data_IF_685039300970
#
_entry.id   IF_685039300970
#
_cell.length_a   1.000
_cell.length_b   1.000
_cell.length_c   1.000
_cell.angle_alpha   90.00
_cell.angle_beta   90.00
_cell.angle_gamma   90.00
#
_symmetry.space_group_name_H-M   'P 1'
#
loop_
_entity.id
_entity.type
_entity.pdbx_description
1 polymer ?
#
# COMPACT_ATOMS: atom_id res chain seq x y z
N UNK A 1 -3.80 -10.97 -4.36
CA UNK A 1 -4.05 -12.18 -5.65
C UNK A 1 -4.57 -12.96 -5.01
N UNK A 2 -6.17 -12.42 -4.81
CA UNK A 2 -6.80 -13.55 -4.29
C UNK A 2 -7.56 -14.47 -5.21
N UNK A 3 -7.95 -13.76 -6.16
CA UNK A 3 -9.23 -14.14 -7.41
C UNK A 3 -8.18 -15.18 -8.30
N UNK A 4 -7.29 -14.49 -8.72
CA UNK A 4 -6.48 -16.07 -9.25
C UNK A 4 -5.98 -17.13 -8.52
N UNK A 5 -5.71 -17.11 -7.12
CA UNK A 5 -5.46 -18.27 -6.58
C UNK A 5 -6.49 -18.84 -5.66
N UNK A 6 -7.91 -18.49 -5.84
CA UNK A 6 -8.77 -19.36 -5.20
C UNK A 6 -10.38 -19.10 -5.74
N UNK A 7 -10.15 -18.22 -7.13
CA UNK A 7 -11.39 -17.85 -7.27
C UNK A 7 -11.67 -18.36 -8.98
N UNK A 8 -11.05 -17.12 -9.55
CA UNK A 8 -10.82 -17.67 -11.12
C UNK A 8 -9.61 -18.37 -12.18
N UNK A 9 -8.82 -18.62 -11.14
CA UNK A 9 -7.71 -19.11 -11.80
C UNK A 9 -7.14 -18.33 -13.07
N UNK A 10 -7.40 -17.53 -13.47
CA UNK A 10 -6.53 -16.60 -14.78
C UNK A 10 -6.50 -15.16 -14.04
N UNK A 11 -5.40 -15.02 -15.21
CA UNK A 11 -5.30 -13.87 -15.64
C UNK A 11 -5.82 -13.11 -16.51
N UNK A 12 -6.22 -13.26 -17.16
CA UNK A 12 -6.53 -13.51 -18.88
C UNK A 12 -7.86 -11.78 -18.46
N UNK A 13 -7.27 -11.03 -19.44
CA UNK A 13 -8.00 -9.66 -19.15
C UNK A 13 -8.03 -9.19 -17.60
N UNK A 14 -7.57 -9.09 -16.77
CA UNK A 14 -7.38 -9.01 -15.44
C UNK A 14 -6.22 -8.05 -14.85
N UNK A 15 -5.77 -6.67 -14.35
CA UNK A 15 -4.90 -6.30 -13.60
C UNK A 15 -5.49 -5.43 -12.58
N UNK A 16 -4.50 -5.62 -11.79
CA UNK A 16 -3.99 -4.32 -10.58
C UNK A 16 -3.72 -3.16 -11.10
N UNK A 17 -4.35 -1.62 -10.54
CA UNK A 17 -3.80 -0.82 -10.59
C UNK A 17 -2.99 0.01 -9.91
N UNK A 18 -1.97 0.20 -10.12
CA UNK A 18 -0.48 0.81 -8.89
C UNK A 18 -0.40 2.27 -9.43
N UNK A 19 0.15 2.82 -8.58
CA UNK A 19 0.54 4.44 -8.39
C UNK A 19 1.59 4.19 -7.57
N UNK A 20 2.65 4.99 -7.99
CA UNK A 20 4.15 5.10 -6.99
C UNK A 20 4.04 6.25 -6.23
N UNK A 21 2.85 6.44 -5.12
CA UNK A 21 2.72 7.66 -4.12
C UNK A 21 3.02 6.70 -2.72
N UNK A 22 3.00 7.31 -1.82
CA UNK A 22 3.06 7.25 -0.05
C UNK A 22 3.10 5.91 -0.03
N UNK A 23 3.57 5.11 -0.98
CA UNK A 23 4.18 3.44 0.17
C UNK A 23 4.92 3.70 0.88
N UNK A 24 6.25 4.13 1.16
CA UNK A 24 7.04 4.89 2.48
C UNK A 24 6.48 5.14 3.43
N UNK A 25 5.03 4.93 3.62
CA UNK A 25 4.45 5.56 4.99
C UNK A 25 3.68 4.24 5.74
N UNK A 26 4.14 3.05 4.78
CA UNK A 26 3.99 1.42 5.42
C UNK A 26 5.14 0.88 5.53
N UNK A 27 4.34 -0.56 6.44
CA UNK A 27 5.48 -1.34 6.95
C UNK A 27 6.00 -2.25 6.28
N UNK A 28 5.17 -2.64 5.27
CA UNK A 28 5.05 -3.84 3.95
C UNK A 28 4.73 -2.81 2.87
N UNK A 29 5.63 -1.92 2.38
CA UNK A 29 4.79 -1.72 0.86
C UNK A 29 4.77 -2.67 -0.19
N UNK A 30 3.69 -2.31 -0.84
CA UNK A 30 3.93 -2.97 -2.29
C UNK A 30 5.51 -3.48 -3.07
N UNK A 31 5.33 -4.65 -3.45
CA UNK A 31 6.73 -4.96 -4.39
C UNK A 31 6.09 -5.01 -5.44
N UNK A 32 6.91 -4.00 -6.59
CA UNK A 32 6.93 -4.15 -8.21
C UNK A 32 7.88 -5.09 -8.32
N UNK A 33 7.54 -6.02 -9.59
CA UNK A 33 8.99 -6.81 -10.11
C UNK A 33 7.85 -6.61 -11.62
N UNK A 34 9.50 -6.77 -12.71
CA UNK A 34 8.78 -6.59 -14.26
C UNK A 34 7.39 -6.55 -14.61
N UNK A 35 6.50 -4.97 -13.70
CA UNK A 35 5.67 -4.70 -13.84
C UNK A 35 4.25 -5.58 -12.86
N UNK A 36 4.48 -6.48 -12.04
CA UNK A 36 3.77 -7.09 -11.52
C UNK A 36 4.06 -6.79 -10.04
N UNK A 37 2.83 -7.28 -9.65
CA UNK A 37 2.97 -7.33 -7.73
C UNK A 37 3.33 -8.39 -7.20
N UNK A 38 3.92 -8.51 -6.40
CA UNK A 38 4.74 -9.91 -6.10
C UNK A 38 3.68 -9.96 -4.47
N UNK A 39 3.38 -11.30 -4.60
CA UNK A 39 3.19 -11.60 -3.03
C UNK A 39 3.69 -11.21 -1.92
N UNK A 40 2.67 -10.29 -0.89
CA UNK A 40 3.12 -9.94 0.34
C UNK A 40 3.43 -11.10 1.08
N UNK A 41 4.76 -11.46 1.49
CA UNK A 41 5.14 -12.66 2.78
C UNK A 41 5.20 -11.88 4.40
N UNK A 42 4.85 -10.57 4.01
CA UNK A 42 4.75 -10.64 6.07
C UNK A 42 3.27 -10.98 6.15
N UNK A 43 2.89 -11.14 7.57
CA UNK A 43 1.70 -11.70 8.18
C UNK A 43 0.61 -10.15 8.29
N UNK A 44 -0.89 -10.53 7.88
CA UNK A 44 -1.97 -9.07 7.59
C UNK A 44 -2.02 -9.07 6.62
N UNK A 45 -2.78 -7.48 6.56
CA UNK A 45 -3.00 -7.28 5.22
C UNK A 45 -2.15 -6.10 4.62
N UNK A 46 -0.96 -5.74 4.89
CA UNK A 46 0.09 -4.51 5.07
C UNK A 46 -0.31 -3.40 4.99
N UNK A 47 -1.89 -3.10 6.02
CA UNK A 47 -2.18 -1.75 5.96
C UNK A 47 -1.90 -1.61 7.10
N UNK A 48 -0.80 -1.88 7.64
CA UNK A 48 -0.31 -0.65 8.95
C UNK A 48 0.89 -0.09 8.74
N UNK A 49 0.98 1.11 9.32
CA UNK A 49 1.36 2.59 8.87
C UNK A 49 2.65 3.24 10.38
N UNK A 50 3.83 3.54 9.27
CA UNK A 50 4.55 3.91 10.26
C UNK A 50 3.94 5.13 11.27
N UNK A 51 4.52 4.99 12.55
CA UNK A 51 3.74 5.58 13.84
C UNK A 51 4.29 7.01 13.30
N UNK A 52 5.52 7.33 12.96
CA UNK A 52 5.93 8.64 12.33
C UNK A 52 5.45 9.53 11.47
N UNK A 53 4.71 8.61 10.30
CA UNK A 53 3.61 8.66 9.42
C UNK A 53 2.64 9.49 9.80
N UNK A 54 1.80 8.59 11.20
CA UNK A 54 1.11 8.41 11.66
C UNK A 54 0.78 10.54 12.49
N UNK A 55 1.91 10.79 12.88
CA UNK A 55 1.92 11.67 13.55
C UNK A 55 2.28 13.06 13.05
N UNK A 56 3.02 12.84 11.76
CA UNK A 56 3.46 14.16 11.01
C UNK A 56 2.20 14.38 10.18
N UNK A 57 1.59 13.80 9.52
CA UNK A 57 0.33 13.52 8.73
C UNK A 57 -0.63 13.60 9.34
N UNK A 58 -1.50 13.35 10.66
CA UNK A 58 -2.49 13.15 11.66
C UNK A 58 -3.50 15.24 11.28
N UNK A 59 -4.19 15.05 10.43
CA UNK A 59 -4.95 16.25 10.69
C UNK A 59 -5.62 16.36 11.86
N UNK A 60 -6.52 17.05 12.57
CA UNK A 60 -4.81 18.99 11.44
C UNK A 60 -3.83 19.17 12.60
N UNK A 61 -3.63 18.15 13.97
CA UNK A 61 -2.50 18.37 14.67
C UNK A 61 -0.87 18.00 14.08
N UNK A 62 -0.82 17.43 12.98
CA UNK A 62 -0.06 17.21 12.51
C UNK A 62 0.74 18.08 11.86
N UNK A 63 2.13 18.50 12.39
CA UNK A 63 3.38 19.11 11.62
C UNK A 63 2.99 19.97 10.16
N UNK A 64 2.59 18.50 9.00
CA UNK A 64 2.56 19.05 7.68
C UNK A 64 1.11 19.65 7.64
N UNK A 65 0.37 19.92 8.49
CA UNK A 65 -0.66 20.94 8.46
C UNK A 65 -0.45 22.28 8.98
N UNK A 66 0.44 22.36 9.81
CA UNK A 66 0.29 23.43 10.67
C UNK A 66 0.90 24.99 10.10
N UNK A 67 0.90 24.93 8.93
CA UNK A 67 1.17 26.50 7.94
C UNK A 67 -0.28 26.88 7.15
N UNK A 68 -0.90 25.36 7.37
CA UNK A 68 -2.05 25.50 6.26
C UNK A 68 -3.54 25.48 7.06
N UNK A 69 -3.83 25.88 8.40
CA UNK A 69 -4.95 25.71 8.92
C UNK A 69 -4.83 27.04 9.79
#
# INVERSE_FOLDING_TARGET
>A
MFDFVAVSATMQDRVIEYVDHLHEHFLDPVRIVDGRYAAPIAPGLSAQMHPASLKEYGYPGGRAWADRV
#
